data_IF_548824203578
#
_entry.id   IF_548824203578
#
_cell.length_a   1.000
_cell.length_b   1.000
_cell.length_c   1.000
_cell.angle_alpha   90.00
_cell.angle_beta   90.00
_cell.angle_gamma   90.00
#
_symmetry.space_group_name_H-M   'P 1'
#
loop_
_entity.id
_entity.type
_entity.pdbx_description
1 polymer ?
#
# COMPACT_ATOMS: atom_id res chain seq x y z
N UNK A 1 18.89 4.94 -15.60
CA UNK A 1 17.65 5.23 -16.06
C UNK A 1 16.78 5.20 -15.22
N UNK A 2 16.13 4.27 -14.36
CA UNK A 2 14.72 4.42 -13.33
C UNK A 2 15.13 5.55 -12.65
N UNK A 3 16.37 5.60 -11.48
CA UNK A 3 16.70 6.27 -10.83
C UNK A 3 16.36 7.94 -10.98
N UNK A 4 17.30 8.19 -12.10
CA UNK A 4 17.36 9.40 -12.87
C UNK A 4 16.01 10.12 -13.36
N UNK A 5 14.78 9.24 -13.83
CA UNK A 5 13.52 9.90 -14.22
C UNK A 5 12.92 9.94 -12.71
N UNK A 6 12.69 9.29 -11.58
CA UNK A 6 12.19 9.11 -10.54
C UNK A 6 13.03 10.96 -9.83
N UNK A 7 14.28 10.63 -9.51
CA UNK A 7 15.08 11.92 -9.31
C UNK A 7 13.96 13.65 -9.79
N UNK A 8 14.32 12.69 -11.32
CA UNK A 8 13.47 14.48 -11.84
C UNK A 8 12.18 14.68 -11.46
N UNK A 9 11.45 13.40 -11.48
CA UNK A 9 10.04 13.73 -10.87
C UNK A 9 9.81 13.97 -9.69
N UNK A 10 10.51 13.95 -8.80
CA UNK A 10 10.42 14.93 -7.44
C UNK A 10 10.64 15.94 -7.50
N UNK A 11 11.43 16.13 -8.52
CA UNK A 11 11.96 17.90 -8.15
C UNK A 11 10.64 18.56 -9.16
N UNK A 12 10.20 18.13 -10.11
CA UNK A 12 8.74 18.67 -10.65
C UNK A 12 7.69 18.56 -9.69
N UNK A 13 7.62 17.59 -8.86
CA UNK A 13 6.45 17.74 -8.11
C UNK A 13 7.15 18.68 -6.93
N UNK A 14 7.69 18.72 -6.22
CA UNK A 14 8.06 19.54 -5.66
C UNK A 14 8.22 21.06 -6.06
N UNK A 15 8.14 21.91 -7.26
CA UNK A 15 7.90 22.43 -7.57
C UNK A 15 6.65 23.09 -7.95
N UNK A 16 5.94 22.15 -9.01
CA UNK A 16 4.71 21.87 -8.87
C UNK A 16 3.71 22.60 -7.78
N UNK A 17 4.28 21.62 -6.20
CA UNK A 17 3.22 22.35 -5.32
C UNK A 17 4.06 23.18 -4.28
N UNK A 18 4.96 24.20 -4.53
CA UNK A 18 5.81 25.85 -3.89
C UNK A 18 5.02 26.32 -5.39
N UNK A 19 4.79 26.02 -6.25
CA UNK A 19 4.41 27.04 -7.50
C UNK A 19 2.41 27.35 -7.29
N UNK A 20 2.17 25.84 -6.69
CA UNK A 20 0.56 26.53 -6.02
C UNK A 20 0.58 26.80 -4.70
N UNK A 21 1.12 26.45 -4.03
CA UNK A 21 1.27 27.64 -2.52
C UNK A 21 1.34 28.94 -2.63
N UNK A 22 2.45 29.58 -3.66
CA UNK A 22 2.72 30.92 -3.24
C UNK A 22 1.30 31.65 -5.00
N UNK A 23 0.94 30.93 -5.49
CA UNK A 23 -0.36 31.16 -6.11
C UNK A 23 -1.07 31.39 -5.33
N UNK A 24 -1.53 30.68 -3.96
CA UNK A 24 -2.78 30.75 -3.04
C UNK A 24 -3.51 29.67 -4.22
N UNK A 25 -3.02 28.92 -4.78
CA UNK A 25 -4.00 28.01 -5.24
C UNK A 25 -4.65 26.54 -5.05
N UNK A 26 -4.13 26.38 -3.34
CA UNK A 26 -4.75 25.28 -2.97
C UNK A 26 -4.51 25.74 -1.48
N UNK A 27 -5.31 25.00 -0.53
CA UNK A 27 -4.91 24.86 0.80
C UNK A 27 -3.92 23.62 1.09
N UNK A 28 -2.55 23.80 1.47
CA UNK A 28 -1.73 22.41 1.28
C UNK A 28 -1.42 21.45 2.68
N UNK A 29 -2.80 21.63 3.93
CA UNK A 29 -3.04 21.15 4.50
C UNK A 29 -4.38 20.02 4.02
N UNK A 30 -5.21 20.22 2.99
CA UNK A 30 -6.45 19.60 2.49
C UNK A 30 -6.64 19.25 1.20
N UNK A 31 -5.73 20.10 -0.06
CA UNK A 31 -5.72 19.99 -1.34
C UNK A 31 -4.79 18.98 -1.64
N UNK A 32 -5.12 17.95 -2.29
CA UNK A 32 -4.69 16.76 -3.07
C UNK A 32 -4.31 17.21 -4.20
N UNK A 33 -4.67 17.74 -5.27
CA UNK A 33 -4.52 18.62 -6.92
C UNK A 33 -3.52 19.54 -6.93
N UNK A 34 -2.53 19.33 -6.01
CA UNK A 34 -1.57 20.46 -6.49
C UNK A 34 -1.56 21.01 -7.80
N UNK A 35 -0.96 20.19 -8.60
CA UNK A 35 -0.89 20.33 -10.49
C UNK A 35 -2.35 21.02 -11.08
N UNK A 36 -3.22 20.08 -11.06
CA UNK A 36 -4.53 20.87 -11.58
C UNK A 36 -4.94 22.49 -11.47
N UNK A 37 -4.83 22.31 -9.69
CA UNK A 37 -5.26 23.82 -9.25
C UNK A 37 -4.40 24.96 -9.57
N UNK A 38 -2.36 24.28 -9.59
CA UNK A 38 -2.02 24.97 -10.22
C UNK A 38 -1.93 25.91 -11.89
N UNK A 39 -2.56 24.75 -12.60
CA UNK A 39 -2.92 24.83 -14.06
C UNK A 39 -4.24 25.77 -13.98
N UNK A 40 -5.30 25.93 -13.28
CA UNK A 40 -6.32 26.57 -13.38
C UNK A 40 -5.82 27.86 -12.88
N UNK A 41 -4.82 27.98 -12.25
CA UNK A 41 -4.62 30.04 -12.28
C UNK A 41 -3.94 30.36 -13.59
N UNK A 42 -3.09 29.44 -14.12
CA UNK A 42 -3.22 30.10 -15.96
C UNK A 42 -4.01 29.85 -16.90
N UNK A 43 -5.03 29.27 -16.95
CA UNK A 43 -6.56 29.54 -17.32
C UNK A 43 -7.01 27.60 -17.79
N UNK A 44 -8.27 27.82 -17.77
CA UNK A 44 -9.68 26.67 -17.83
C UNK A 44 -8.91 25.53 -18.96
N UNK A 45 -8.32 26.17 -19.93
CA UNK A 45 -8.22 24.99 -20.65
C UNK A 45 -6.90 24.22 -20.22
N UNK A 46 -6.07 24.75 -20.07
CA UNK A 46 -4.49 23.92 -18.91
C UNK A 46 -5.30 23.30 -18.04
N UNK A 47 -5.96 23.68 -17.21
CA UNK A 47 -6.68 22.66 -15.88
C UNK A 47 -7.50 21.66 -16.89
N UNK A 48 -8.41 22.13 -17.95
CA UNK A 48 -8.85 21.01 -18.10
C UNK A 48 -7.97 20.03 -19.10
N UNK A 49 -6.75 20.18 -19.66
CA UNK A 49 -6.03 19.06 -20.25
C UNK A 49 -5.07 18.40 -19.09
N UNK A 50 -4.77 19.24 -18.27
CA UNK A 50 -4.17 18.63 -16.96
C UNK A 50 -4.73 17.67 -16.57
N UNK A 51 -6.23 17.86 -16.06
CA UNK A 51 -7.27 17.22 -15.51
C UNK A 51 -7.57 15.73 -16.05
N UNK A 52 -7.15 15.61 -17.34
CA UNK A 52 -7.65 14.90 -18.23
C UNK A 52 -7.10 13.83 -18.41
N UNK A 53 -5.34 14.15 -18.59
CA UNK A 53 -4.13 13.45 -18.42
C UNK A 53 -4.12 12.98 -17.33
N UNK A 54 -4.30 13.27 -15.69
CA UNK A 54 -4.21 13.07 -14.74
C UNK A 54 -5.20 11.60 -14.74
N UNK A 55 -6.45 11.90 -14.91
CA UNK A 55 -7.86 11.13 -14.76
C UNK A 55 -7.49 9.95 -15.80
N UNK A 56 -6.68 10.02 -17.03
CA UNK A 56 -6.60 9.05 -18.19
C UNK A 56 -5.51 7.89 -17.67
N UNK A 57 -4.37 9.29 -16.83
CA UNK A 57 -3.48 8.39 -16.05
C UNK A 57 -3.15 7.00 -15.09
N UNK A 58 -4.38 7.92 -14.12
CA UNK A 58 -5.08 7.05 -13.10
C UNK A 58 -6.20 5.78 -13.19
N UNK A 59 -6.41 6.37 -14.42
CA UNK A 59 -7.37 4.50 -15.04
C UNK A 59 -6.76 3.63 -15.45
N UNK A 60 -5.61 4.30 -16.18
CA UNK A 60 -4.67 3.13 -16.48
C UNK A 60 -3.89 2.00 -15.25
N UNK A 61 -3.01 3.30 -14.33
CA UNK A 61 -2.77 2.73 -13.25
C UNK A 61 -4.08 1.51 -12.32
N UNK A 62 -5.02 2.14 -12.23
CA UNK A 62 -6.23 1.19 -11.37
C UNK A 62 -6.67 -0.09 -11.85
N UNK A 63 -6.45 0.10 -13.07
CA UNK A 63 -6.85 -1.06 -14.14
C UNK A 63 -5.41 -1.88 -14.30
N UNK A 64 -4.99 -1.70 -14.46
CA UNK A 64 -3.16 -2.40 -14.09
C UNK A 64 -2.80 -3.03 -12.37
N UNK A 65 -3.43 -2.64 -11.84
CA UNK A 65 -3.28 -2.98 -9.87
C UNK A 65 -4.98 -4.15 -10.17
N UNK A 66 -5.83 -3.45 -10.55
CA UNK A 66 -6.99 -4.54 -10.02
C UNK A 66 -6.62 -5.91 -11.02
N UNK A 67 -6.00 -5.57 -12.16
CA UNK A 67 -5.78 -6.89 -13.22
C UNK A 67 -4.40 -7.70 -12.38
N UNK A 68 -3.65 -7.04 -11.36
CA UNK A 68 -2.99 -8.18 -11.04
C UNK A 68 -3.25 -8.41 -9.50
N UNK A 69 -4.10 -7.98 -8.93
CA UNK A 69 -4.34 -8.17 -7.71
C UNK A 69 -5.35 -9.32 -8.22
N UNK A 70 -6.01 -9.09 -8.85
CA UNK A 70 -7.23 -10.34 -9.33
C UNK A 70 -6.59 -11.63 -10.03
N UNK A 71 -5.57 -11.47 -10.56
CA UNK A 71 -4.49 -12.95 -10.98
C UNK A 71 -3.90 -13.47 -10.01
N UNK A 72 -3.32 -12.50 -8.61
CA UNK A 72 -2.53 -13.22 -7.46
C UNK A 72 -4.17 -14.24 -6.63
N UNK A 73 -4.87 -13.39 -6.73
CA UNK A 73 -6.62 -14.24 -5.74
C UNK A 73 -7.00 -15.04 -6.82
N UNK A 74 -6.73 -15.03 -8.30
CA UNK A 74 -7.08 -16.39 -9.05
C UNK A 74 -6.47 -17.50 -9.11
N UNK A 75 -5.29 -17.11 -8.34
CA UNK A 75 -3.89 -18.21 -8.72
C UNK A 75 -4.09 -18.83 -7.16
N UNK A 76 -3.74 -17.77 -6.31
CA UNK A 76 -3.81 -18.37 -5.15
C UNK A 76 -4.91 -18.97 -4.25
N UNK A 77 -6.04 -18.22 -4.37
CA UNK A 77 -7.28 -18.67 -3.72
C UNK A 77 -7.68 -20.03 -5.00
N UNK A 78 -7.80 -20.04 -5.79
CA UNK A 78 -8.96 -20.49 -6.71
C UNK A 78 -8.09 -21.93 -7.27
N UNK A 79 -6.97 -21.38 -7.96
CA UNK A 79 -5.46 -22.93 -7.96
C UNK A 79 -5.25 -23.76 -7.13
N UNK A 80 -4.71 -23.22 -5.92
CA UNK A 80 -3.85 -23.74 -5.11
C UNK A 80 -4.94 -23.89 -3.70
N UNK A 81 -6.13 -23.08 -3.22
CA UNK A 81 -7.00 -23.50 -2.32
C UNK A 81 -8.05 -24.00 -2.42
N UNK A 82 -8.83 -23.85 -3.35
CA UNK A 82 -10.23 -24.44 -3.95
C UNK A 82 -10.18 -25.59 -5.03
N UNK A 83 -9.18 -25.93 -5.56
CA UNK A 83 -9.00 -26.74 -6.56
C UNK A 83 -10.23 -26.50 -7.84
N UNK A 84 -10.74 -25.20 -7.77
CA UNK A 84 -11.73 -25.15 -8.73
C UNK A 84 -11.54 -24.81 -10.19
N UNK A 85 -11.45 -25.89 -10.80
CA UNK A 85 -11.96 -25.86 -12.75
C UNK A 85 -10.50 -25.84 -13.06
N UNK A 86 -10.35 -27.51 -14.01
CA UNK A 86 -9.41 -27.64 -14.87
C UNK A 86 -9.40 -27.33 -16.11
N UNK A 87 -10.53 -26.02 -16.42
CA UNK A 87 -11.02 -25.34 -17.64
C UNK A 87 -10.64 -24.17 -17.79
N UNK A 88 -9.66 -23.28 -19.19
CA UNK A 88 -9.31 -22.30 -19.15
C UNK A 88 -10.18 -21.18 -18.92
N UNK A 89 -11.81 -21.79 -19.59
CA UNK A 89 -12.58 -20.72 -19.63
C UNK A 89 -13.23 -20.31 -18.10
N UNK A 90 -13.54 -21.57 -17.15
CA UNK A 90 -13.56 -21.17 -15.54
C UNK A 90 -12.36 -20.11 -14.58
N UNK A 91 -11.15 -20.57 -15.23
CA UNK A 91 -10.33 -19.65 -14.78
C UNK A 91 -10.60 -17.72 -15.31
N UNK A 92 -10.81 -18.19 -16.26
CA UNK A 92 -11.08 -16.41 -17.31
C UNK A 92 -12.29 -15.86 -16.19
N UNK A 93 -13.08 -16.82 -16.48
CA UNK A 93 -14.54 -16.38 -15.35
C UNK A 93 -14.39 -16.01 -13.90
N UNK A 94 -13.36 -16.59 -12.89
CA UNK A 94 -12.69 -16.77 -12.02
C UNK A 94 -12.35 -15.29 -11.34
N UNK A 95 -11.15 -15.24 -12.64
CA UNK A 95 -10.42 -14.07 -12.53
C UNK A 95 -11.57 -12.79 -12.40
N UNK A 96 -12.29 -12.20 -13.04
CA UNK A 96 -13.02 -11.53 -13.54
C UNK A 96 -13.61 -11.09 -12.65
N UNK A 97 -14.64 -12.03 -11.81
CA UNK A 97 -15.28 -12.21 -10.46
C UNK A 97 -14.38 -11.54 -9.15
N UNK A 98 -12.95 -12.12 -9.34
CA UNK A 98 -11.78 -11.23 -8.30
C UNK A 98 -11.82 -10.13 -9.12
N UNK A 99 -11.50 -10.09 -10.35
CA UNK A 99 -11.35 -8.13 -10.21
C UNK A 99 -12.38 -7.50 -9.71
N UNK A 100 -13.50 -7.86 -10.25
CA UNK A 100 -14.92 -7.13 -9.97
C UNK A 100 -15.13 -6.80 -8.43
N UNK A 101 -14.68 -8.08 -7.24
CA UNK A 101 -15.25 -7.78 -6.03
C UNK A 101 -14.05 -6.74 -5.56
N UNK A 102 -12.40 -6.77 -5.84
CA UNK A 102 -11.40 -6.35 -5.62
C UNK A 102 -11.56 -4.91 -6.00
N UNK A 103 -12.40 -4.59 -6.95
CA UNK A 103 -12.66 -3.44 -7.62
C UNK A 103 -13.98 -2.22 -6.73
N UNK A 104 -14.76 -3.08 -6.80
CA UNK A 104 -15.97 -2.64 -5.25
C UNK A 104 -15.40 -2.70 -3.92
N UNK A 105 -14.25 -2.86 -3.57
CA UNK A 105 -13.94 -2.73 -2.29
C UNK A 105 -12.76 -1.63 -2.14
N UNK A 106 -12.07 -1.63 -3.60
CA UNK A 106 -11.10 -0.09 -3.71
C UNK A 106 -12.40 1.08 -3.39
N UNK A 107 -13.27 0.73 -4.16
CA UNK A 107 -14.19 2.09 -4.16
C UNK A 107 -14.96 2.50 -2.73
N UNK A 108 -15.19 1.20 -1.96
CA UNK A 108 -15.87 1.34 -0.85
C UNK A 108 -14.53 2.22 -0.19
N UNK A 109 -13.59 1.71 -0.04
CA UNK A 109 -12.60 2.11 0.98
C UNK A 109 -12.13 3.46 0.81
N UNK A 110 -12.02 3.81 -0.68
CA UNK A 110 -12.10 5.38 -1.36
C UNK A 110 -12.61 6.25 -0.73
N UNK A 111 -14.24 5.33 -0.61
CA UNK A 111 -15.07 6.68 -0.04
C UNK A 111 -15.38 6.95 0.98
N UNK A 112 -14.74 5.71 2.17
CA UNK A 112 -14.93 5.66 3.58
C UNK A 112 -13.56 6.95 3.52
N UNK A 113 -12.44 6.73 3.26
CA UNK A 113 -10.76 7.52 2.87
C UNK A 113 -10.93 8.76 2.29
N UNK A 114 -12.17 9.27 1.55
CA UNK A 114 -12.15 10.43 0.87
C UNK A 114 -12.08 11.65 1.21
N UNK A 115 -11.77 11.96 2.87
CA UNK A 115 -10.98 13.74 3.34
C UNK A 115 -9.61 13.30 3.82
N UNK A 116 -9.14 12.24 3.83
CA UNK A 116 -7.77 12.28 4.20
C UNK A 116 -6.34 12.21 3.40
N UNK A 117 -5.43 12.80 3.68
CA UNK A 117 -4.18 13.39 2.69
C UNK A 117 -4.11 12.32 1.82
N UNK A 118 -3.61 11.88 0.40
CA UNK A 118 -3.42 10.78 -0.23
C UNK A 118 -1.86 10.52 0.14
N UNK A 119 -1.17 11.33 0.36
CA UNK A 119 0.53 10.79 0.76
C UNK A 119 0.66 9.88 2.04
N UNK A 120 -0.35 10.70 2.84
CA UNK A 120 -0.78 9.79 4.08
C UNK A 120 -0.97 8.54 4.17
N UNK A 121 -2.19 7.90 3.39
CA UNK A 121 -2.87 6.90 2.66
C UNK A 121 -1.90 5.88 2.07
N UNK A 122 -0.77 6.47 1.12
CA UNK A 122 -0.06 5.74 0.38
C UNK A 122 1.32 5.62 1.01
N UNK A 123 1.40 6.28 2.40
CA UNK A 123 2.48 6.22 3.39
C UNK A 123 2.27 5.05 3.92
N UNK A 124 1.22 4.72 5.01
CA UNK A 124 0.67 3.63 5.38
C UNK A 124 0.55 2.23 4.42
N UNK A 125 -0.25 2.46 3.41
CA UNK A 125 0.00 1.72 2.57
C UNK A 125 1.07 0.80 2.38
N UNK A 126 2.79 1.36 2.20
CA UNK A 126 3.91 1.15 1.99
C UNK A 126 4.65 0.96 3.41
N UNK A 127 4.06 1.09 4.83
CA UNK A 127 4.42 1.02 5.82
C UNK A 127 4.59 -0.83 5.82
N UNK A 128 2.78 -0.66 5.82
CA UNK A 128 2.54 -2.28 5.66
C UNK A 128 3.40 -3.34 4.89
N UNK A 129 3.19 -2.71 3.36
CA UNK A 129 3.99 -3.72 2.82
C UNK A 129 5.02 -3.99 3.05
N UNK A 130 6.24 -2.38 3.35
CA UNK A 130 7.02 -2.65 3.93
C UNK A 130 7.68 -3.86 5.02
N UNK A 131 6.53 -4.00 5.98
CA UNK A 131 6.90 -5.01 7.47
C UNK A 131 6.32 -6.24 7.02
N UNK A 132 5.64 -6.64 6.35
CA UNK A 132 5.43 -7.79 5.47
C UNK A 132 6.74 -8.56 4.68
N UNK A 133 6.99 -7.70 3.90
CA UNK A 133 7.56 -8.09 2.39
C UNK A 133 9.28 -7.99 2.95
N UNK A 134 9.67 -6.83 3.16
CA UNK A 134 10.81 -6.70 3.11
C UNK A 134 11.92 -7.34 4.18
N UNK A 135 11.48 -7.62 5.58
CA UNK A 135 12.28 -8.64 6.38
C UNK A 135 12.33 -9.77 5.72
N UNK A 136 11.16 -10.81 4.83
CA UNK A 136 11.40 -11.62 4.42
C UNK A 136 12.58 -11.89 3.36
N UNK A 137 11.87 -11.20 2.44
CA UNK A 137 12.96 -10.97 1.43
C UNK A 137 14.68 -10.85 1.64
N UNK A 138 14.64 -9.71 2.91
CA UNK A 138 16.14 -9.55 3.09
C UNK A 138 16.63 -11.27 4.11
N UNK A 139 15.67 -11.76 4.71
CA UNK A 139 16.53 -13.17 5.98
C UNK A 139 16.36 -14.17 4.25
N UNK A 140 15.70 -14.05 3.56
CA UNK A 140 15.97 -15.33 3.13
C UNK A 140 17.24 -15.29 1.59
N UNK A 141 17.65 -13.90 1.05
CA UNK A 141 18.79 -13.72 0.25
C UNK A 141 19.91 -13.67 1.33
N UNK A 142 20.07 -13.18 2.24
CA UNK A 142 21.36 -12.48 3.31
C UNK A 142 21.33 -13.79 4.47
N UNK A 143 20.06 -14.44 4.72
CA UNK A 143 20.28 -15.26 5.89
C UNK A 143 20.12 -16.88 5.60
N UNK A 144 21.26 -17.81 5.66
CA UNK A 144 21.22 -19.01 5.42
C UNK A 144 19.87 -20.20 6.26
N UNK A 145 19.47 -19.22 7.77
CA UNK A 145 19.03 -19.61 8.56
C UNK A 145 17.40 -19.63 8.65
N UNK A 146 17.39 -19.08 7.78
CA UNK A 146 15.52 -18.35 7.25
C UNK A 146 14.52 -19.78 6.90
N UNK A 147 13.35 -19.78 7.49
CA UNK A 147 12.28 -20.91 7.94
C UNK A 147 11.30 -20.50 6.77
N UNK A 148 10.67 -21.74 6.44
CA UNK A 148 9.36 -21.21 6.11
C UNK A 148 8.22 -20.58 6.76
N UNK A 149 8.47 -21.33 8.06
CA UNK A 149 7.34 -20.80 9.45
C UNK A 149 7.65 -19.63 9.86
N UNK A 150 9.20 -19.37 10.04
CA UNK A 150 9.81 -17.97 10.63
C UNK A 150 8.87 -17.08 8.80
N UNK A 151 9.17 -17.10 7.84
CA UNK A 151 8.78 -15.97 7.18
C UNK A 151 7.42 -15.78 6.92
N UNK A 152 6.18 -16.64 7.02
CA UNK A 152 4.93 -16.86 7.30
C UNK A 152 4.61 -16.09 8.82
N UNK A 153 4.77 -16.84 9.86
CA UNK A 153 4.98 -15.52 11.10
C UNK A 153 5.24 -14.33 11.36
N UNK A 154 6.41 -13.64 10.56
CA UNK A 154 7.03 -12.59 10.22
C UNK A 154 6.00 -11.89 9.19
N UNK A 155 5.20 -12.28 8.07
CA UNK A 155 4.16 -11.56 7.39
C UNK A 155 3.11 -11.18 8.12
N UNK A 156 2.44 -12.10 8.65
CA UNK A 156 1.25 -11.89 9.57
C UNK A 156 1.74 -10.91 10.36
N UNK A 157 2.71 -11.41 11.38
CA UNK A 157 2.94 -10.55 12.58
C UNK A 157 3.36 -8.63 12.03
N UNK A 158 4.60 -8.96 10.95
CA UNK A 158 4.31 -7.07 10.51
C UNK A 158 2.96 -6.80 9.87
N UNK A 159 1.54 -7.56 9.24
CA UNK A 159 0.65 -6.80 8.63
C UNK A 159 0.07 -6.62 10.13
N UNK A 160 -0.41 -7.46 10.56
CA UNK A 160 -1.14 -7.56 12.12
C UNK A 160 -0.51 -6.19 13.13
N UNK A 161 0.71 -6.01 13.34
CA UNK A 161 1.13 -4.96 13.87
C UNK A 161 0.70 -3.77 13.31
N UNK A 162 1.36 -3.55 11.91
CA UNK A 162 1.34 -2.20 11.05
C UNK A 162 -0.57 -1.97 11.27
N UNK A 163 -1.40 -2.92 11.12
CA UNK A 163 -2.99 -2.09 10.68
C UNK A 163 -3.16 -1.93 11.96
N UNK A 164 -2.67 -3.17 13.27
CA UNK A 164 -3.18 -2.37 14.92
C UNK A 164 -2.57 -0.93 14.75
N UNK A 165 -1.27 -0.64 14.66
CA UNK A 165 -0.51 0.51 15.23
C UNK A 165 -1.69 1.81 14.32
N UNK A 166 -1.69 1.43 12.78
CA UNK A 166 -2.75 2.52 12.23
C UNK A 166 -4.37 2.51 12.83
N UNK A 167 -4.74 1.69 13.15
CA UNK A 167 -6.36 1.60 14.18
C UNK A 167 -6.00 2.49 15.07
N UNK A 168 -4.88 2.56 15.87
CA UNK A 168 -4.89 2.88 17.16
C UNK A 168 -3.66 4.29 16.84
N UNK A 169 -4.04 4.81 15.31
CA UNK A 169 -3.42 5.93 15.71
C UNK A 169 -4.20 7.43 15.49
N UNK A 170 -4.12 8.25 15.83
CA UNK A 170 -4.78 9.58 16.50
C UNK A 170 -5.41 10.09 15.46
N UNK A 171 -4.93 9.87 13.62
CA UNK A 171 -5.16 9.68 12.43
C UNK A 171 -6.30 9.42 12.10
N UNK A 172 -6.63 8.18 12.62
CA UNK A 172 -7.31 7.40 12.68
C UNK A 172 -9.09 7.33 13.64
N UNK A 173 -8.36 7.44 15.00
CA UNK A 173 -9.36 7.94 15.98
C UNK A 173 -10.18 9.36 15.63
N UNK A 174 -9.62 9.89 15.16
CA UNK A 174 -10.31 11.70 14.67
C UNK A 174 -11.54 11.36 14.04
N UNK A 175 -11.24 10.37 12.54
CA UNK A 175 -12.38 9.77 11.49
C UNK A 175 -13.06 9.39 12.22
N UNK A 176 -12.48 8.50 13.23
CA UNK A 176 -13.91 7.53 13.49
C UNK A 176 -14.77 8.39 15.27
N UNK A 177 -14.48 9.53 14.62
CA UNK A 177 -15.16 10.67 16.08
C UNK A 177 -15.05 9.77 17.30
N UNK A 178 -13.33 9.74 17.59
CA UNK A 178 -12.59 9.48 19.08
C UNK A 178 -12.01 10.70 18.82
N UNK A 179 -11.52 10.81 20.47
CA UNK A 179 -10.42 12.27 20.67
C UNK A 179 -9.11 11.79 20.22
N UNK A 180 -8.62 12.49 19.41
CA UNK A 180 -7.12 12.10 19.11
C UNK A 180 -6.06 11.94 19.82
N UNK A 181 -6.65 12.75 20.94
CA UNK A 181 -5.79 12.63 22.23
C UNK A 181 -5.76 11.35 23.35
N UNK A 182 -6.54 10.64 22.87
CA UNK A 182 -6.69 9.24 23.35
C UNK A 182 -6.09 8.08 22.89
N UNK A 183 -5.52 8.34 21.78
CA UNK A 183 -5.15 7.47 20.72
C UNK A 183 -4.16 6.50 21.59
N UNK A 184 -3.60 5.40 21.70
CA UNK A 184 -2.71 4.81 22.65
C UNK A 184 -1.81 4.62 21.60
N UNK A 185 -1.47 4.87 20.41
CA UNK A 185 -0.03 5.54 19.90
C UNK A 185 -0.24 6.65 19.15
N UNK A 186 0.86 7.50 19.87
CA UNK A 186 0.60 8.86 19.01
C UNK A 186 1.60 8.77 17.77
N UNK A 187 1.86 7.89 17.22
CA UNK A 187 2.39 7.70 15.99
C UNK A 187 1.80 7.10 14.57
N UNK A 188 1.78 8.02 14.50
CA UNK A 188 0.84 7.73 12.56
C UNK A 188 1.57 7.13 11.69
N UNK A 189 2.72 6.46 11.66
CA UNK A 189 3.94 6.45 11.00
C UNK A 189 3.68 5.12 11.95
N UNK A 190 3.32 3.84 11.29
CA UNK A 190 3.79 2.14 11.86
C UNK A 190 4.92 1.76 11.74
N UNK A 191 5.80 2.07 10.40
CA UNK A 191 6.89 1.48 9.71
C UNK A 191 7.97 1.49 10.82
N UNK A 192 7.73 2.47 11.68
CA UNK A 192 9.15 2.85 12.47
C UNK A 192 9.45 1.68 13.81
N UNK A 193 8.05 0.89 13.98
CA UNK A 193 7.55 0.18 15.24
C UNK A 193 7.34 -1.49 14.35
N UNK A 194 6.34 -1.12 13.46
CA UNK A 194 6.37 -2.93 12.87
C UNK A 194 7.17 -3.51 11.69
N UNK A 195 8.39 -2.69 10.95
CA UNK A 195 9.08 -3.14 10.37
C UNK A 195 10.47 -3.80 11.40
N UNK A 196 10.65 -3.16 12.54
CA UNK A 196 11.91 -3.76 13.63
C UNK A 196 11.20 -5.09 13.75
N UNK A 197 9.93 -4.93 14.49
CA UNK A 197 9.00 -6.07 15.24
C UNK A 197 9.00 -7.39 14.30
N UNK A 198 8.69 -7.31 12.69
CA UNK A 198 8.77 -8.26 12.10
C UNK A 198 10.14 -8.81 11.85
N UNK A 199 11.31 -7.78 11.74
CA UNK A 199 12.27 -8.55 11.88
C UNK A 199 12.51 -9.47 12.94
N UNK A 200 12.33 -9.04 14.23
CA UNK A 200 12.84 -9.92 15.27
C UNK A 200 11.94 -11.01 15.43
N UNK A 201 10.67 -10.54 15.42
CA UNK A 201 9.99 -12.12 15.32
C UNK A 201 10.46 -13.62 13.92
N UNK A 202 10.45 -12.48 13.05
CA UNK A 202 11.61 -13.46 12.14
C UNK A 202 12.52 -14.36 11.94
N UNK A 203 13.67 -13.92 13.08
CA UNK A 203 14.66 -13.86 13.85
C UNK A 203 14.58 -15.09 14.40
N UNK A 204 13.64 -14.70 15.60
CA UNK A 204 13.31 -15.20 16.58
C UNK A 204 12.24 -16.59 16.53
N UNK A 205 11.11 -16.92 15.28
CA UNK A 205 10.68 -18.09 15.34
C UNK A 205 11.56 -19.25 14.24
N UNK A 206 12.31 -18.19 13.54
CA UNK A 206 13.51 -18.90 12.37
C UNK A 206 14.47 -19.61 13.36
N UNK A 207 14.98 -19.02 14.18
CA UNK A 207 16.00 -20.26 15.53
C UNK A 207 15.19 -20.98 16.05
N UNK A 208 13.81 -20.96 16.78
CA UNK A 208 13.13 -21.73 17.41
C UNK A 208 12.74 -23.07 15.83
N UNK A 209 12.66 -22.55 15.07
CA UNK A 209 12.27 -24.17 14.20
C UNK A 209 13.36 -24.24 13.13
N UNK A 210 14.04 -23.96 13.57
CA UNK A 210 15.70 -24.84 12.67
C UNK A 210 15.57 -25.84 13.53
N UNK A 211 15.17 -25.94 14.79
CA UNK A 211 15.92 -27.21 15.54
C UNK A 211 14.74 -28.66 15.19
N UNK A 212 13.81 -28.52 14.25
CA UNK A 212 13.06 -29.13 13.87
C UNK A 212 13.25 -30.14 12.42
N UNK A 213 14.16 -29.53 11.50
CA UNK A 213 14.68 -29.91 10.04
C UNK A 213 15.94 -30.59 10.27
N UNK A 214 16.80 -30.42 11.19
CA UNK A 214 18.29 -30.99 11.45
C UNK A 214 17.98 -32.63 12.19
N UNK A 215 16.90 -32.59 12.55
CA UNK A 215 16.27 -34.09 12.92
C UNK A 215 15.72 -35.04 12.49
N UNK A 216 15.27 -34.66 10.95
CA UNK A 216 14.68 -35.64 10.06
C UNK A 216 15.42 -35.89 8.93
N UNK A 217 16.68 -35.82 8.88
CA UNK A 217 17.54 -36.47 7.98
C UNK A 217 18.32 -37.44 8.67
#
# INVERSE_FOLDING_TARGET
>A
MAIAAIGFFYVLTMYMGLGAVVNAALNPVTDNMSAPLLARTFGTFLFAVISAIAFATVLGTVSGLIIAASGAVAHDLMDRYMQLGHTEKQKVRAGKIAAFVVGIIAIVLGIIFQGMNVSFLVGLAFAVAASANLPSIIMILFWKKTTAKGIASSIVTGMVSAIGIIMFSPSMYDKFGLDPATAPFPLDNPGIVSIPLSFLVLVVVSLLTQKKEASAA
#
